data_IF_762557307857
#
_entry.id   IF_762557307857
#
_cell.length_a   1.000
_cell.length_b   1.000
_cell.length_c   1.000
_cell.angle_alpha   90.00
_cell.angle_beta   90.00
_cell.angle_gamma   90.00
#
_symmetry.space_group_name_H-M   'P 1'
#
loop_
_entity.id
_entity.type
_entity.pdbx_description
1 polymer ?
2 non-polymer ?
3 non-polymer ?
4 water ?
#
# COMPACT_ATOMS: atom_id res chain seq x y z
N UNK A 1 -17.52 -4.20 11.54
CA UNK A 1 -16.33 -3.98 10.74
C UNK A 1 -15.22 -4.97 11.06
N UNK A 2 -15.21 -6.09 10.34
CA UNK A 2 -14.21 -7.12 10.50
C UNK A 2 -12.85 -6.57 10.07
N UNK A 3 -11.89 -6.65 10.97
CA UNK A 3 -10.55 -6.11 10.76
C UNK A 3 -9.52 -7.22 10.83
N UNK A 4 -8.42 -7.07 10.10
CA UNK A 4 -7.33 -7.99 10.03
C UNK A 4 -6.02 -7.35 10.47
N UNK A 5 -5.17 -8.19 11.03
CA UNK A 5 -3.84 -7.79 11.47
C UNK A 5 -2.91 -7.59 10.29
N UNK A 6 -2.20 -6.44 10.29
CA UNK A 6 -1.28 -6.20 9.19
C UNK A 6 0.07 -6.83 9.29
N UNK A 7 0.41 -7.54 10.37
CA UNK A 7 1.63 -8.33 10.38
C UNK A 7 1.32 -9.63 11.14
N UNK A 8 1.93 -10.73 10.77
CA UNK A 8 1.83 -11.96 11.55
C UNK A 8 3.28 -12.30 11.93
N UNK A 9 3.42 -12.91 13.10
CA UNK A 9 4.75 -13.27 13.57
C UNK A 9 5.67 -12.05 13.61
N UNK A 10 6.84 -12.20 13.01
CA UNK A 10 7.87 -11.19 12.99
C UNK A 10 7.79 -10.20 11.85
N UNK A 11 6.72 -10.21 11.07
CA UNK A 11 6.49 -9.19 10.07
C UNK A 11 7.60 -8.99 9.06
N UNK A 12 8.09 -10.07 8.46
CA UNK A 12 9.09 -10.05 7.42
C UNK A 12 8.50 -10.27 6.02
N UNK A 13 7.23 -10.65 5.91
CA UNK A 13 6.61 -10.79 4.58
C UNK A 13 5.16 -10.32 4.67
N UNK A 14 4.52 -10.03 3.53
CA UNK A 14 3.16 -9.55 3.55
C UNK A 14 2.17 -10.59 4.04
N UNK A 15 1.05 -10.12 4.53
CA UNK A 15 0.00 -11.00 5.03
C UNK A 15 -0.86 -11.52 3.88
N UNK A 16 -0.90 -10.86 2.72
CA UNK A 16 -1.71 -11.29 1.61
C UNK A 16 -1.11 -10.68 0.34
N UNK A 17 -1.32 -11.31 -0.77
CA UNK A 17 -0.87 -10.85 -2.08
C UNK A 17 -2.01 -11.08 -3.08
N UNK A 18 -2.42 -10.03 -3.77
CA UNK A 18 -3.46 -10.11 -4.78
C UNK A 18 -2.84 -9.84 -6.14
N UNK A 19 -3.22 -10.65 -7.13
CA UNK A 19 -2.77 -10.44 -8.50
C UNK A 19 -3.92 -10.04 -9.39
N UNK A 20 -3.66 -9.02 -10.24
CA UNK A 20 -4.68 -8.41 -11.08
C UNK A 20 -4.29 -8.40 -12.55
N UNK A 21 -5.34 -8.67 -13.38
CA UNK A 21 -5.12 -8.56 -14.83
C UNK A 21 -5.23 -7.08 -15.21
N UNK A 22 -4.10 -6.45 -15.55
CA UNK A 22 -4.09 -5.02 -15.85
C UNK A 22 -4.97 -4.62 -17.02
N UNK A 23 -5.21 -5.49 -17.99
CA UNK A 23 -6.09 -5.17 -19.11
C UNK A 23 -7.57 -5.13 -18.73
N UNK A 24 -7.94 -5.64 -17.57
CA UNK A 24 -9.31 -5.67 -17.10
C UNK A 24 -9.61 -4.63 -16.03
N UNK A 25 -8.59 -3.89 -15.59
CA UNK A 25 -8.87 -2.94 -14.51
C UNK A 25 -9.55 -1.69 -15.03
N UNK A 26 -10.69 -1.35 -14.42
CA UNK A 26 -11.33 -0.08 -14.74
C UNK A 26 -11.05 0.86 -13.56
N UNK A 27 -11.30 0.36 -12.37
CA UNK A 27 -11.11 1.11 -11.13
C UNK A 27 -9.62 1.17 -10.80
N UNK A 28 -9.06 2.38 -10.81
CA UNK A 28 -7.62 2.55 -10.55
C UNK A 28 -7.41 3.20 -9.20
N UNK A 29 -8.12 2.72 -8.20
CA UNK A 29 -8.03 3.21 -6.84
C UNK A 29 -8.17 2.12 -5.79
N UNK A 30 -7.69 2.39 -4.61
CA UNK A 30 -7.74 1.49 -3.47
C UNK A 30 -8.07 2.30 -2.23
N UNK A 31 -8.79 1.69 -1.29
CA UNK A 31 -9.22 2.41 -0.11
C UNK A 31 -9.38 1.46 1.05
N UNK A 32 -9.15 1.97 2.24
CA UNK A 32 -9.21 1.15 3.45
C UNK A 32 -9.23 2.02 4.67
N UNK A 33 -9.44 1.41 5.84
CA UNK A 33 -9.28 2.07 7.14
C UNK A 33 -8.17 1.32 7.87
N UNK A 34 -7.30 2.04 8.57
CA UNK A 34 -6.15 1.52 9.27
C UNK A 34 -6.09 2.12 10.70
N UNK A 35 -5.63 1.29 11.63
CA UNK A 35 -5.53 1.70 13.02
C UNK A 35 -4.22 1.16 13.55
N UNK A 36 -3.41 2.02 14.20
CA UNK A 36 -2.12 1.58 14.67
C UNK A 36 -1.49 2.57 15.65
N UNK A 37 -0.54 2.10 16.42
CA UNK A 37 0.29 2.88 17.31
C UNK A 37 1.72 2.82 16.79
N UNK A 38 1.92 2.14 15.66
CA UNK A 38 3.24 1.88 15.11
C UNK A 38 3.71 2.97 14.14
N UNK A 39 4.79 3.67 14.46
CA UNK A 39 5.24 4.77 13.62
C UNK A 39 5.86 4.36 12.31
N UNK A 40 6.24 3.13 12.07
CA UNK A 40 6.94 2.76 10.85
C UNK A 40 6.50 1.40 10.33
N UNK A 41 6.45 1.30 9.00
CA UNK A 41 6.14 -0.04 8.45
C UNK A 41 5.51 0.18 7.06
N UNK A 42 5.17 -0.98 6.47
CA UNK A 42 4.53 -0.95 5.16
C UNK A 42 3.02 -1.09 5.39
N UNK A 43 2.21 -0.32 4.74
CA UNK A 43 0.75 -0.60 4.71
C UNK A 43 0.49 -1.47 3.50
N UNK A 44 0.84 -1.03 2.31
CA UNK A 44 0.73 -1.90 1.13
C UNK A 44 1.78 -1.56 0.11
N UNK A 45 2.04 -2.53 -0.73
CA UNK A 45 3.00 -2.44 -1.83
C UNK A 45 2.32 -2.85 -3.12
N UNK A 46 2.66 -2.26 -4.24
CA UNK A 46 2.14 -2.75 -5.54
C UNK A 46 3.22 -2.70 -6.58
N UNK A 47 3.10 -3.58 -7.59
CA UNK A 47 4.09 -3.59 -8.64
C UNK A 47 3.49 -4.18 -9.93
N UNK A 48 4.25 -3.97 -11.00
CA UNK A 48 4.00 -4.77 -12.20
C UNK A 48 5.35 -5.46 -12.49
N UNK A 49 6.34 -5.07 -11.71
CA UNK A 49 7.71 -5.54 -11.80
C UNK A 49 8.46 -5.06 -10.57
N UNK A 50 9.01 -5.98 -9.77
CA UNK A 50 9.68 -5.67 -8.52
C UNK A 50 11.00 -4.95 -8.69
N UNK A 51 11.59 -5.01 -9.88
CA UNK A 51 12.79 -4.20 -10.13
C UNK A 51 12.38 -2.80 -10.62
N UNK A 52 11.51 -2.79 -11.61
CA UNK A 52 11.31 -1.63 -12.45
C UNK A 52 10.11 -0.74 -12.24
N UNK A 53 9.03 -1.31 -11.66
CA UNK A 53 7.77 -0.60 -11.69
C UNK A 53 7.01 -0.95 -10.43
N UNK A 54 7.31 -0.20 -9.36
CA UNK A 54 6.78 -0.52 -8.05
C UNK A 54 6.34 0.71 -7.28
N UNK A 55 5.63 0.45 -6.18
CA UNK A 55 5.02 1.44 -5.34
C UNK A 55 4.87 0.91 -3.93
N UNK A 56 5.16 1.75 -2.92
CA UNK A 56 4.92 1.38 -1.52
C UNK A 56 4.19 2.51 -0.83
N UNK A 57 3.21 2.27 -0.02
CA UNK A 57 2.60 3.18 0.92
C UNK A 57 2.92 2.66 2.30
N UNK A 58 3.57 3.45 3.13
CA UNK A 58 3.91 3.04 4.48
C UNK A 58 3.83 4.25 5.39
N UNK A 59 4.29 3.94 6.61
CA UNK A 59 4.41 4.99 7.62
C UNK A 59 5.88 5.12 7.98
N UNK A 60 6.26 6.43 8.16
CA UNK A 60 7.65 6.69 8.62
C UNK A 60 7.46 7.92 9.52
N UNK A 61 7.95 7.72 10.78
CA UNK A 61 7.72 8.71 11.83
C UNK A 61 6.27 9.02 12.04
N UNK A 62 5.39 7.97 11.96
CA UNK A 62 3.96 8.13 12.12
C UNK A 62 3.15 8.51 10.88
N UNK A 63 3.80 9.19 9.92
CA UNK A 63 3.10 9.78 8.79
C UNK A 63 3.24 8.95 7.50
N UNK A 64 2.23 9.09 6.68
CA UNK A 64 2.31 8.41 5.38
C UNK A 64 3.63 8.69 4.66
N UNK A 65 4.17 7.70 3.96
CA UNK A 65 5.29 7.83 3.06
C UNK A 65 4.98 7.02 1.82
N UNK A 66 5.16 7.60 0.67
CA UNK A 66 5.11 6.89 -0.59
C UNK A 66 6.46 6.76 -1.23
N UNK A 67 6.90 5.57 -1.63
CA UNK A 67 8.05 5.36 -2.46
C UNK A 67 7.51 4.81 -3.80
N UNK A 68 8.02 5.30 -4.89
CA UNK A 68 7.51 4.91 -6.23
C UNK A 68 8.73 4.82 -7.13
N UNK A 69 8.77 3.80 -7.97
CA UNK A 69 9.86 3.71 -8.94
C UNK A 69 9.29 3.17 -10.25
N UNK A 70 9.29 3.95 -11.33
CA UNK A 70 8.78 3.42 -12.58
C UNK A 70 9.50 4.12 -13.71
N UNK A 71 9.01 3.95 -14.92
CA UNK A 71 9.65 4.60 -16.07
C UNK A 71 9.62 6.11 -16.02
N UNK A 72 8.67 6.74 -15.35
CA UNK A 72 8.49 8.16 -15.35
C UNK A 72 9.00 8.86 -14.11
N UNK A 73 9.06 8.18 -12.97
CA UNK A 73 9.35 8.90 -11.73
C UNK A 73 9.92 7.99 -10.65
N UNK A 74 10.84 8.55 -9.89
CA UNK A 74 11.47 7.79 -8.78
C UNK A 74 11.43 8.73 -7.62
N UNK A 75 10.69 8.38 -6.54
CA UNK A 75 10.56 9.31 -5.45
C UNK A 75 10.29 8.68 -4.10
N UNK A 76 10.63 9.44 -3.05
CA UNK A 76 10.42 9.04 -1.64
C UNK A 76 9.81 10.26 -1.00
N UNK A 77 8.52 10.26 -0.65
CA UNK A 77 7.78 11.39 -0.21
C UNK A 77 6.96 11.11 1.03
N UNK A 78 7.06 11.97 2.02
CA UNK A 78 6.28 11.88 3.24
C UNK A 78 5.22 12.96 3.21
N UNK A 79 4.02 12.75 3.72
CA UNK A 79 2.94 13.72 3.66
C UNK A 79 1.83 13.39 4.66
N UNK A 80 0.98 14.35 4.92
CA UNK A 80 -0.19 14.03 5.76
C UNK A 80 0.14 14.04 7.24
N UNK A 81 -0.95 13.89 8.01
CA UNK A 81 -0.79 13.90 9.48
C UNK A 81 -0.33 12.56 10.00
N UNK A 82 0.10 12.48 11.26
CA UNK A 82 0.48 11.21 11.87
C UNK A 82 -0.77 10.32 11.93
N UNK A 83 -0.60 9.04 11.62
CA UNK A 83 -1.70 8.10 11.70
C UNK A 83 -1.50 7.10 12.83
N UNK A 84 -0.46 7.30 13.63
CA UNK A 84 -0.10 6.31 14.65
C UNK A 84 -0.64 6.70 16.04
N UNK A 85 -1.85 7.19 16.05
CA UNK A 85 -2.53 7.67 17.24
C UNK A 85 -3.57 6.71 17.79
N UNK A 86 -3.55 5.47 17.36
CA UNK A 86 -4.53 4.47 17.78
C UNK A 86 -5.96 4.71 17.36
N UNK A 87 -6.29 5.56 16.42
CA UNK A 87 -7.62 5.85 15.92
C UNK A 87 -7.78 5.33 14.48
N UNK A 88 -9.00 4.93 14.11
CA UNK A 88 -9.23 4.47 12.74
C UNK A 88 -9.12 5.62 11.76
N UNK A 89 -8.35 5.45 10.68
CA UNK A 89 -8.22 6.47 9.68
C UNK A 89 -8.63 5.96 8.29
N UNK A 90 -9.38 6.73 7.55
CA UNK A 90 -9.78 6.41 6.21
C UNK A 90 -8.65 6.84 5.26
N UNK A 91 -8.23 5.91 4.40
CA UNK A 91 -7.16 6.21 3.46
C UNK A 91 -7.57 5.83 2.06
N UNK A 92 -7.30 6.64 1.06
CA UNK A 92 -7.58 6.31 -0.33
C UNK A 92 -6.36 6.61 -1.14
N UNK A 93 -6.00 5.75 -2.07
CA UNK A 93 -4.89 5.98 -3.00
C UNK A 93 -5.50 5.86 -4.38
N UNK A 94 -5.42 6.89 -5.19
CA UNK A 94 -6.11 6.88 -6.48
C UNK A 94 -5.26 7.39 -7.61
N UNK A 95 -5.40 6.80 -8.78
CA UNK A 95 -4.76 7.41 -9.98
C UNK A 95 -5.77 8.38 -10.54
N UNK A 96 -5.36 9.57 -10.95
CA UNK A 96 -6.15 10.65 -11.56
C UNK A 96 -5.32 11.22 -12.70
N UNK A 97 -5.56 10.72 -13.89
CA UNK A 97 -4.74 11.10 -15.04
C UNK A 97 -3.34 10.53 -14.88
N UNK A 98 -2.32 11.40 -14.83
CA UNK A 98 -0.96 10.94 -14.68
C UNK A 98 -0.52 11.10 -13.18
N UNK A 99 -1.45 11.38 -12.31
CA UNK A 99 -1.07 11.63 -10.92
C UNK A 99 -1.51 10.43 -10.08
N UNK A 100 -0.87 10.32 -8.89
CA UNK A 100 -1.27 9.46 -7.80
C UNK A 100 -1.66 10.37 -6.65
N UNK A 101 -2.87 10.27 -6.16
CA UNK A 101 -3.43 11.08 -5.10
C UNK A 101 -3.49 10.24 -3.83
N UNK A 102 -3.27 10.83 -2.69
CA UNK A 102 -3.43 10.25 -1.39
C UNK A 102 -4.38 11.08 -0.56
N UNK A 103 -5.48 10.46 -0.10
CA UNK A 103 -6.46 11.16 0.70
C UNK A 103 -6.49 10.52 2.07
N UNK A 104 -6.52 11.27 3.16
CA UNK A 104 -6.50 10.81 4.51
C UNK A 104 -7.69 11.48 5.21
N UNK A 105 -8.56 10.63 5.78
CA UNK A 105 -9.76 11.13 6.49
C UNK A 105 -10.56 12.14 5.72
N UNK A 106 -10.75 11.92 4.42
CA UNK A 106 -11.51 12.75 3.53
C UNK A 106 -10.78 13.93 2.91
N UNK A 107 -9.52 14.14 3.33
CA UNK A 107 -8.83 15.30 2.78
C UNK A 107 -7.65 14.84 1.90
N UNK A 108 -7.54 15.47 0.73
CA UNK A 108 -6.37 15.20 -0.11
C UNK A 108 -5.11 15.74 0.62
N UNK A 109 -4.12 14.90 0.83
CA UNK A 109 -2.93 15.36 1.54
C UNK A 109 -1.72 15.27 0.64
N UNK A 110 -1.78 14.69 -0.52
CA UNK A 110 -0.64 14.58 -1.39
C UNK A 110 -1.08 14.30 -2.79
N UNK A 111 -0.45 14.87 -3.79
CA UNK A 111 -0.73 14.57 -5.21
C UNK A 111 0.60 14.46 -5.91
N UNK A 112 1.01 13.28 -6.29
CA UNK A 112 2.26 13.09 -7.00
C UNK A 112 1.97 13.22 -8.48
N UNK A 113 2.27 14.34 -9.09
CA UNK A 113 1.91 14.56 -10.49
C UNK A 113 2.99 14.03 -11.40
N UNK A 114 2.55 13.69 -12.66
CA UNK A 114 3.46 13.29 -13.70
C UNK A 114 4.25 12.02 -13.36
N UNK A 115 3.57 11.05 -12.69
CA UNK A 115 4.25 9.83 -12.28
C UNK A 115 3.76 8.59 -13.01
N UNK A 116 2.68 8.71 -13.75
CA UNK A 116 2.21 7.44 -14.38
C UNK A 116 1.76 7.69 -15.80
N UNK A 117 2.31 6.91 -16.73
CA UNK A 117 1.89 7.06 -18.13
C UNK A 117 0.88 5.92 -18.37
N UNK A 118 3.18 -4.83 -19.50
CA UNK A 118 2.91 -4.92 -18.07
C UNK A 118 1.50 -5.48 -17.86
N UNK A 119 1.31 -6.76 -18.14
CA UNK A 119 0.01 -7.38 -18.04
C UNK A 119 -0.54 -7.63 -16.64
N UNK A 120 0.32 -7.76 -15.62
CA UNK A 120 -0.20 -8.08 -14.29
C UNK A 120 0.28 -7.10 -13.21
N UNK A 121 -0.67 -6.72 -12.37
CA UNK A 121 -0.27 -5.87 -11.21
C UNK A 121 -0.45 -6.68 -9.94
N UNK A 122 0.51 -6.68 -9.04
CA UNK A 122 0.35 -7.34 -7.74
C UNK A 122 0.20 -6.34 -6.61
N UNK A 123 -0.67 -6.59 -5.65
CA UNK A 123 -0.79 -5.75 -4.45
C UNK A 123 -0.44 -6.61 -3.22
N UNK A 124 0.49 -6.17 -2.39
CA UNK A 124 0.88 -6.95 -1.21
C UNK A 124 0.49 -6.13 0.01
N UNK A 125 -0.16 -6.70 1.02
CA UNK A 125 -0.59 -6.00 2.21
C UNK A 125 0.37 -6.24 3.35
N UNK A 126 0.87 -5.16 4.00
CA UNK A 126 1.76 -5.30 5.13
C UNK A 126 3.19 -5.71 4.86
N UNK A 127 3.65 -5.70 3.61
CA UNK A 127 5.00 -6.08 3.31
C UNK A 127 5.27 -5.81 1.84
N UNK A 128 6.51 -6.05 1.47
CA UNK A 128 7.01 -5.80 0.14
C UNK A 128 7.15 -7.12 -0.63
N UNK A 129 7.41 -7.06 -1.92
CA UNK A 129 7.72 -8.29 -2.68
C UNK A 129 9.17 -8.29 -3.12
N UNK A 130 10.02 -7.58 -2.37
CA UNK A 130 11.45 -7.52 -2.58
C UNK A 130 12.03 -7.18 -1.21
N UNK A 131 13.33 -7.40 -0.99
CA UNK A 131 13.89 -7.11 0.32
C UNK A 131 13.74 -5.63 0.65
N UNK A 132 13.61 -5.30 1.93
CA UNK A 132 13.47 -3.89 2.32
C UNK A 132 14.69 -3.06 2.02
N UNK A 133 15.88 -3.68 1.93
CA UNK A 133 17.07 -3.00 1.47
C UNK A 133 17.02 -2.55 0.03
N UNK A 134 16.10 -2.97 -0.83
CA UNK A 134 15.95 -2.60 -2.21
C UNK A 134 15.03 -1.36 -2.38
N UNK A 135 14.48 -0.95 -1.25
CA UNK A 135 13.65 0.29 -1.31
C UNK A 135 14.61 1.41 -1.65
N UNK A 136 14.00 2.54 -2.12
CA UNK A 136 14.83 3.74 -2.29
C UNK A 136 15.38 4.19 -0.96
N UNK A 137 14.57 4.11 0.09
CA UNK A 137 14.94 4.48 1.44
C UNK A 137 14.43 3.35 2.33
N UNK A 138 15.33 2.43 2.73
CA UNK A 138 14.83 1.35 3.55
C UNK A 138 14.14 1.84 4.81
N UNK A 139 13.16 1.01 5.22
CA UNK A 139 12.50 1.07 6.49
C UNK A 139 12.30 -0.41 6.95
N UNK A 140 11.95 -0.60 8.19
CA UNK A 140 11.61 -1.96 8.70
C UNK A 140 10.12 -2.12 8.43
N UNK A 141 9.80 -3.11 7.57
CA UNK A 141 8.46 -3.30 7.05
C UNK A 141 7.34 -3.66 7.97
N UNK A 142 7.66 -4.33 9.10
CA UNK A 142 6.59 -4.75 9.98
C UNK A 142 5.71 -3.61 10.46
N UNK A 143 4.41 -3.67 10.23
CA UNK A 143 3.45 -2.68 10.68
C UNK A 143 2.41 -3.34 11.60
N UNK A 144 2.56 -3.06 12.89
CA UNK A 144 1.60 -3.59 13.88
C UNK A 144 0.38 -2.72 13.91
N UNK A 145 -0.61 -3.04 13.10
CA UNK A 145 -1.85 -2.31 12.99
C UNK A 145 -2.96 -3.21 12.45
N UNK A 146 -4.13 -2.62 12.33
CA UNK A 146 -5.30 -3.35 11.84
C UNK A 146 -5.84 -2.70 10.59
N UNK A 147 -6.47 -3.47 9.72
CA UNK A 147 -6.96 -3.03 8.44
C UNK A 147 -8.40 -3.50 8.31
N UNK A 148 -9.29 -2.69 7.81
CA UNK A 148 -10.66 -3.09 7.62
C UNK A 148 -11.27 -2.28 6.50
N UNK A 149 -12.43 -2.68 5.99
CA UNK A 149 -13.14 -1.94 4.96
C UNK A 149 -12.23 -1.61 3.76
N UNK A 150 -11.51 -2.61 3.32
CA UNK A 150 -10.50 -2.46 2.27
C UNK A 150 -11.05 -2.90 0.93
N UNK A 151 -10.62 -2.32 -0.14
CA UNK A 151 -11.04 -2.42 -1.52
C UNK A 151 -9.78 -2.15 -2.35
N UNK A 152 -9.34 -3.12 -3.10
CA UNK A 152 -8.09 -3.09 -3.85
C UNK A 152 -8.32 -3.09 -5.33
N UNK A 153 -7.95 -1.99 -5.96
CA UNK A 153 -8.19 -1.84 -7.40
C UNK A 153 -9.59 -2.27 -7.79
N UNK A 154 -9.62 -3.11 -8.82
CA UNK A 154 -10.85 -3.60 -9.41
C UNK A 154 -11.02 -5.09 -9.15
N UNK A 155 -11.96 -5.45 -8.29
CA UNK A 155 -12.22 -6.83 -7.92
C UNK A 155 -12.56 -7.71 -9.11
N UNK A 156 -13.18 -7.16 -10.15
CA UNK A 156 -13.47 -7.88 -11.38
C UNK A 156 -12.20 -8.23 -12.12
N UNK A 157 -11.07 -7.56 -11.87
CA UNK A 157 -9.82 -7.87 -12.54
C UNK A 157 -8.87 -8.66 -11.65
N UNK A 158 -9.33 -9.05 -10.46
CA UNK A 158 -8.47 -9.86 -9.59
C UNK A 158 -8.30 -11.28 -10.14
N UNK A 159 -7.10 -11.71 -10.44
CA UNK A 159 -6.82 -13.05 -10.96
C UNK A 159 -6.68 -14.09 -9.84
N UNK A 160 -6.03 -13.72 -8.74
CA UNK A 160 -5.81 -14.64 -7.63
C UNK A 160 -5.46 -13.86 -6.37
N UNK A 161 -5.64 -14.50 -5.25
CA UNK A 161 -5.18 -13.96 -3.97
C UNK A 161 -4.54 -15.10 -3.17
N UNK A 162 -3.50 -14.74 -2.43
CA UNK A 162 -2.77 -15.69 -1.61
C UNK A 162 -2.45 -15.11 -0.24
N UNK A 163 -2.12 -16.01 0.68
CA UNK A 163 -1.52 -15.59 1.96
C UNK A 163 -0.50 -16.64 2.36
N UNK A 164 0.66 -16.25 2.84
CA UNK A 164 1.71 -17.17 3.29
C UNK A 164 1.33 -17.88 4.58
N UNK A 165 0.45 -17.25 5.35
CA UNK A 165 -0.12 -17.78 6.58
C UNK A 165 -1.58 -17.36 6.58
N UNK A 166 -2.47 -17.88 7.42
CA UNK A 166 -3.86 -17.38 7.31
C UNK A 166 -4.00 -16.06 8.04
N UNK A 167 -4.98 -15.26 7.64
CA UNK A 167 -5.27 -13.96 8.22
C UNK A 167 -5.68 -14.03 9.69
N UNK A 168 -5.15 -13.14 10.52
CA UNK A 168 -5.52 -13.09 11.93
C UNK A 168 -6.50 -11.93 12.18
N UNK A 169 -7.61 -12.26 12.83
CA UNK A 169 -8.64 -11.29 13.16
C UNK A 169 -8.11 -10.28 14.17
N UNK A 170 -8.50 -9.01 14.05
CA UNK A 170 -8.04 -7.99 14.98
C UNK A 170 -9.01 -7.80 16.14
X LIG B 1 6.82 -1.16 12.71
X LIG C 1 7.71 -1.06 -16.88
X LIG D 1 -2.71 3.09 -8.25
X LIG D 1 -3.83 3.33 -7.25
X LIG D 1 -4.00 2.04 -6.45
X LIG D 1 -5.13 1.67 -6.19
X LIG D 1 -2.79 1.39 -5.91
X LIG D 1 -1.69 1.21 -6.97
X LIG D 1 -0.43 0.52 -6.43
X LIG D 1 0.53 0.19 -7.57
X LIG D 1 0.88 1.46 -8.38
X LIG D 1 -0.41 2.19 -8.86
X LIG D 1 -1.38 2.55 -7.70
X LIG D 1 -0.02 3.39 -9.75
X LIG D 1 0.95 3.14 -10.88
X LIG D 1 2.18 2.38 -10.40
X LIG D 1 1.73 1.14 -9.60
X LIG D 1 3.06 0.42 -9.37
X LIG D 1 3.79 0.58 -10.71
X LIG D 1 2.99 1.66 -11.46
X LIG D 1 3.87 2.50 -12.22
X LIG D 1 3.10 3.29 -9.54
X LIG D 1 -0.70 3.54 -6.72
#
# INVERSE_FOLDING_TARGET
PPAVHLSNGPGQEPIAVMTFDLTKITKTSSSFEVRTWDPEGVIFYGDTNPKDDWFMLGLRDGRPEIQLHNHWAQLTVGAGPRLDDGRWHQVEVKMEGDSVLLEVDGEEVLRLRQVSGHPIMRIALGGLLFPASNLRLPLVPALDGCLRRDSWLDKQAEISASAPTSLRSC
CA CA
CA CA
DHT C1 C2 C3 O3 C4 C5 C6 C7 C8 C9 C10 C11 C12 C13 C14 C15 C16 C17 O17 C18 C19
#
